data_IF_407250583556
#
_entry.id   IF_407250583556
#
_cell.length_a   1.000
_cell.length_b   1.000
_cell.length_c   1.000
_cell.angle_alpha   90.00
_cell.angle_beta   90.00
_cell.angle_gamma   90.00
#
_symmetry.space_group_name_H-M   'P 1'
#
loop_
_entity.id
_entity.type
_entity.pdbx_description
1 polymer ?
#
# COMPACT_ATOMS: atom_id res chain seq x y z
N UNK A 1 26.68 -0.38 25.39
CA UNK A 1 26.30 1.24 25.91
C UNK A 1 26.67 1.92 24.28
N UNK A 2 25.62 2.32 23.45
CA UNK A 2 25.78 3.20 22.50
C UNK A 2 25.41 2.42 20.97
N UNK A 3 24.10 2.03 20.78
CA UNK A 3 23.76 2.23 19.24
C UNK A 3 24.24 3.77 18.32
N UNK A 4 24.63 3.82 17.58
CA UNK A 4 24.46 4.88 16.07
C UNK A 4 24.08 4.10 15.12
N UNK A 5 22.91 4.56 14.16
CA UNK A 5 22.45 3.70 13.43
C UNK A 5 23.60 4.83 12.09
N UNK A 6 24.02 4.45 11.06
CA UNK A 6 24.07 4.99 10.08
C UNK A 6 23.30 6.21 9.34
N UNK A 7 23.95 7.45 9.68
CA UNK A 7 23.73 8.68 8.85
C UNK A 7 23.67 8.61 7.17
N UNK A 8 22.98 7.90 6.18
CA UNK A 8 22.68 8.47 5.00
C UNK A 8 22.42 10.04 5.02
N UNK A 9 23.62 11.00 4.96
CA UNK A 9 23.53 11.93 4.33
C UNK A 9 23.40 12.47 2.87
N UNK A 10 22.02 12.46 2.35
CA UNK A 10 22.01 13.34 1.12
C UNK A 10 22.57 14.60 1.35
N UNK A 11 23.09 15.67 0.64
CA UNK A 11 23.80 16.64 0.38
C UNK A 11 22.31 18.09 -0.31
N UNK A 12 22.71 19.06 0.28
CA UNK A 12 22.29 20.70 0.08
C UNK A 12 23.05 21.17 -1.43
N UNK A 13 22.39 21.60 -2.47
CA UNK A 13 22.43 22.02 -3.39
C UNK A 13 21.18 22.56 -4.21
N UNK A 14 20.56 23.92 -4.69
CA UNK A 14 21.29 25.15 -4.39
C UNK A 14 19.50 25.69 -4.52
N UNK A 15 18.95 27.35 -4.01
CA UNK A 15 17.73 27.77 -4.33
C UNK A 15 17.09 28.14 -5.79
N UNK A 16 16.13 28.04 -5.54
CA UNK A 16 14.86 29.00 -5.71
C UNK A 16 13.66 28.84 -5.10
N UNK A 17 12.78 29.06 -4.23
CA UNK A 17 11.77 29.28 -4.03
C UNK A 17 10.33 27.93 -4.65
N UNK A 18 10.47 26.87 -4.05
CA UNK A 18 9.63 25.96 -4.40
C UNK A 18 9.58 24.37 -3.70
N UNK A 19 9.13 24.57 -2.68
CA UNK A 19 10.27 23.74 -1.38
C UNK A 19 8.86 22.98 -0.79
N UNK A 20 7.53 23.54 -0.83
CA UNK A 20 6.21 22.59 -0.43
C UNK A 20 6.00 21.96 -2.12
N UNK A 21 5.63 22.44 -3.32
CA UNK A 21 5.45 21.30 -4.07
C UNK A 21 6.29 20.41 -4.32
N UNK A 22 7.43 20.25 -3.76
CA UNK A 22 8.41 19.45 -4.42
C UNK A 22 8.28 18.29 -3.23
N UNK A 23 8.22 18.90 -2.15
CA UNK A 23 8.10 17.64 -1.06
C UNK A 23 6.57 17.30 -0.64
N UNK A 24 5.67 18.04 -1.62
CA UNK A 24 4.58 17.17 -1.97
C UNK A 24 4.39 16.46 -2.52
N UNK A 25 5.05 16.11 -3.58
CA UNK A 25 4.97 15.37 -4.94
C UNK A 25 5.31 14.20 -4.63
N UNK A 26 7.30 14.87 -4.06
CA UNK A 26 7.78 13.64 -3.66
C UNK A 26 6.94 12.35 -1.79
N UNK A 27 6.17 13.27 -1.32
CA UNK A 27 5.31 12.25 -0.50
C UNK A 27 3.98 11.67 -1.23
N UNK A 28 3.61 12.47 -2.50
CA UNK A 28 2.45 11.66 -2.47
C UNK A 28 3.44 11.17 -4.11
N UNK A 29 4.34 10.68 -4.13
CA UNK A 29 4.99 9.79 -4.74
C UNK A 29 5.52 8.50 -4.07
N UNK A 30 5.74 8.99 -2.99
CA UNK A 30 5.98 7.56 -2.32
C UNK A 30 4.82 7.10 -1.43
N UNK A 31 3.73 7.55 -1.21
CA UNK A 31 2.52 7.13 -0.87
C UNK A 31 1.95 6.30 -2.22
N UNK A 32 2.24 6.61 -3.51
CA UNK A 32 1.43 5.66 -4.51
C UNK A 32 2.45 4.21 -5.00
N UNK A 33 3.98 4.76 -4.84
CA UNK A 33 4.49 3.60 -5.12
C UNK A 33 4.75 2.68 -4.26
N UNK A 34 4.98 3.19 -2.52
CA UNK A 34 4.47 2.12 -1.60
C UNK A 34 3.39 1.72 -1.51
N UNK A 35 2.28 2.21 -2.61
CA UNK A 35 0.91 1.42 -2.38
C UNK A 35 0.22 0.39 -3.44
N UNK A 36 1.54 -0.02 -4.01
CA UNK A 36 1.93 -1.30 -5.03
C UNK A 36 2.58 -2.51 -4.83
N UNK A 37 3.64 -1.89 -4.25
CA UNK A 37 4.55 -2.94 -3.94
C UNK A 37 4.14 -3.96 -2.82
N UNK A 38 2.84 -3.53 -1.78
CA UNK A 38 2.48 -4.38 -1.06
C UNK A 38 1.11 -5.92 -1.37
N UNK A 39 0.56 -5.34 -2.84
CA UNK A 39 -0.05 -6.21 -3.28
C UNK A 39 0.87 -7.51 -3.62
N UNK A 40 2.23 -7.20 -4.47
CA UNK A 40 3.03 -7.84 -4.83
C UNK A 40 3.71 -8.70 -3.66
N UNK A 41 3.49 -8.66 -2.28
CA UNK A 41 3.96 -9.26 -1.00
C UNK A 41 3.10 -10.18 -0.69
N UNK A 42 1.67 -9.87 -0.89
CA UNK A 42 0.93 -10.40 -0.81
C UNK A 42 1.14 -12.01 -1.56
N UNK A 43 1.54 -11.74 -2.83
CA UNK A 43 1.33 -12.72 -3.90
C UNK A 43 2.56 -13.57 -3.74
N UNK A 44 3.76 -12.98 -2.88
CA UNK A 44 4.90 -13.41 -2.79
C UNK A 44 4.80 -14.44 -1.47
N UNK A 45 3.77 -14.02 -0.45
CA UNK A 45 4.10 -14.76 0.74
C UNK A 45 2.66 -16.22 0.87
N UNK A 46 2.25 -16.21 -0.60
CA UNK A 46 0.42 -17.18 -0.69
C UNK A 46 -0.74 -16.27 0.02
N UNK A 47 -1.13 -15.16 0.39
CA UNK A 47 -1.68 -14.60 1.10
C UNK A 47 -3.25 -14.83 0.51
N UNK A 48 -4.21 -15.60 1.67
CA UNK A 48 -5.75 -16.13 1.02
C UNK A 48 -6.34 -15.12 1.69
N UNK A 49 -6.49 -14.42 2.73
CA UNK A 49 -7.09 -13.59 3.19
C UNK A 49 -6.61 -12.07 3.47
N UNK A 50 -7.36 -11.14 3.21
CA UNK A 50 -7.06 -9.80 4.15
C UNK A 50 -8.17 -9.28 4.55
N UNK A 51 -8.18 -8.49 5.55
CA UNK A 51 -9.37 -7.75 7.01
C UNK A 51 -8.99 -6.70 6.79
N UNK A 52 -9.62 -5.72 6.26
CA UNK A 52 -9.39 -4.34 7.11
C UNK A 52 -9.94 -3.60 7.55
N UNK A 53 -10.18 -2.34 7.92
CA UNK A 53 -10.52 -1.94 8.62
C UNK A 53 -11.53 -0.34 7.71
N UNK A 54 -12.53 0.04 7.39
CA UNK A 54 -12.75 0.88 6.49
C UNK A 54 -12.81 1.97 6.83
N UNK A 55 -12.88 2.15 8.36
CA UNK A 55 -12.55 3.40 8.89
C UNK A 55 -11.33 3.80 8.64
N UNK A 56 -10.09 3.59 8.45
CA UNK A 56 -8.69 3.49 8.81
C UNK A 56 -8.29 3.15 7.31
N UNK A 57 -8.42 1.70 6.77
CA UNK A 57 -8.01 1.12 5.16
C UNK A 57 -9.10 1.54 4.01
N UNK A 58 -10.02 2.36 4.15
CA UNK A 58 -11.16 2.50 3.13
C UNK A 58 -10.40 2.44 1.59
N UNK A 59 -9.17 3.45 0.98
CA UNK A 59 -8.46 3.23 0.19
C UNK A 59 -7.77 1.68 -0.13
N UNK A 60 -7.44 1.23 0.70
CA UNK A 60 -6.35 -0.49 0.17
C UNK A 60 -8.00 -1.01 -0.03
N UNK A 61 -9.26 -1.60 0.89
CA UNK A 61 -10.46 -2.11 0.26
C UNK A 61 -10.62 -1.21 -1.16
N UNK A 62 -10.68 0.13 -1.45
CA UNK A 62 -11.01 0.66 -3.04
C UNK A 62 -9.88 0.04 -4.06
N UNK A 63 -8.96 -0.44 -3.45
CA UNK A 63 -7.91 -1.08 -4.34
C UNK A 63 -7.80 -2.63 -4.59
N UNK A 64 -8.25 -2.97 -3.36
CA UNK A 64 -8.37 -4.43 -3.74
C UNK A 64 -9.76 -4.97 -4.18
N UNK A 65 -10.83 -4.22 -4.41
CA UNK A 65 -11.99 -4.18 -5.21
C UNK A 65 -12.25 -3.55 -6.31
N UNK A 66 -10.52 -3.27 -6.99
CA UNK A 66 -10.37 -3.10 -8.44
C UNK A 66 -9.64 -4.29 -8.75
N UNK A 67 -8.93 -5.42 -8.15
CA UNK A 67 -8.29 -6.47 -8.19
C UNK A 67 -9.01 -7.93 -8.70
N UNK A 68 -9.05 -8.33 -9.79
CA UNK A 68 -9.81 -9.31 -9.59
C UNK A 68 -9.15 -10.78 -9.33
N UNK A 69 -8.02 -10.31 -8.99
CA UNK A 69 -7.72 -11.67 -8.18
C UNK A 69 -8.16 -11.70 -6.57
N UNK A 70 -8.78 -10.89 -6.42
CA UNK A 70 -9.44 -10.28 -5.14
C UNK A 70 -10.97 -10.48 -5.00
N UNK A 71 -11.85 -10.99 -4.13
CA UNK A 71 -13.00 -11.26 -3.99
C UNK A 71 -13.59 -10.73 -2.55
N UNK A 72 -14.82 -9.83 -2.59
CA UNK A 72 -15.27 -9.77 -0.80
C UNK A 72 -16.15 -10.53 -0.11
N UNK A 73 -15.41 -12.10 0.82
CA UNK A 73 -15.81 -12.76 1.30
C UNK A 73 -17.31 -12.23 2.54
N UNK A 74 -16.86 -11.01 2.65
CA UNK A 74 -17.60 -10.34 3.88
C UNK A 74 -17.61 -9.35 4.05
N UNK A 75 -18.84 -8.11 4.52
CA UNK A 75 -18.71 -6.75 4.41
C UNK A 75 -19.71 -6.64 5.14
N UNK A 76 -19.51 -5.70 6.91
CA UNK A 76 -20.17 -5.31 7.74
C UNK A 76 -20.45 -3.53 8.05
N UNK A 77 -19.86 -3.04 6.65
CA UNK A 77 -20.04 -1.19 7.24
C UNK A 77 -18.60 -0.87 7.77
N UNK A 78 -18.39 -1.70 8.89
CA UNK A 78 -17.16 -1.36 9.49
C UNK A 78 -15.72 -2.35 9.25
N UNK A 79 -15.74 -3.65 8.95
CA UNK A 79 -14.89 -3.83 8.46
C UNK A 79 -15.25 -5.06 6.99
N UNK A 80 -13.85 -5.31 6.15
CA UNK A 80 -14.30 -5.89 5.35
C UNK A 80 -13.17 -7.21 5.15
N UNK A 81 -14.07 -8.16 4.48
CA UNK A 81 -13.00 -9.64 4.38
C UNK A 81 -12.73 -9.77 3.08
N UNK A 82 -11.34 -9.90 2.64
CA UNK A 82 -11.10 -10.05 0.69
C UNK A 82 -10.46 -11.55 0.77
N UNK A 83 -11.19 -12.58 0.16
CA UNK A 83 -11.04 -13.89 -0.10
C UNK A 83 -9.65 -13.69 -1.37
N UNK A 84 -8.88 -14.61 -1.84
CA UNK A 84 -8.55 -14.70 -3.05
C UNK A 84 -9.14 -15.41 -4.11
N UNK A 85 -9.35 -14.91 -4.70
CA UNK A 85 -9.84 -15.41 -6.13
C UNK A 85 -9.35 -17.02 -6.52
N UNK A 86 -9.91 -18.12 -5.90
CA UNK A 86 -9.97 -19.46 -6.51
C UNK A 86 -9.72 -19.43 -7.78
N UNK A 87 -8.29 -19.73 -8.69
CA UNK A 87 -8.43 -19.73 -9.83
C UNK A 87 -9.20 -20.69 -10.22
N UNK A 88 -10.06 -20.61 -10.68
CA UNK A 88 -11.05 -21.58 -11.41
C UNK A 88 -10.44 -21.74 -12.46
N UNK A 89 -9.84 -22.67 -12.67
CA UNK A 89 -9.21 -23.43 -13.95
C UNK A 89 -10.10 -24.08 -14.04
N UNK A 90 -10.94 -23.02 -14.99
CA UNK A 90 -12.13 -24.02 -15.93
C UNK A 90 -10.89 -24.47 -17.12
N UNK A 91 -10.77 -26.18 -16.55
CA UNK A 91 -10.60 -27.03 -18.25
C UNK A 91 -11.51 -27.44 -18.61
#
# INVERSE_FOLDING_TARGET
MRNITSKMSAALVTGASKDDQTLQNYLAAQETDANKGWLDQLDEHGVEFVILDLHGDSDLAEILRLQPAWTVDFEDGEAVIFARAASRLMN
#
